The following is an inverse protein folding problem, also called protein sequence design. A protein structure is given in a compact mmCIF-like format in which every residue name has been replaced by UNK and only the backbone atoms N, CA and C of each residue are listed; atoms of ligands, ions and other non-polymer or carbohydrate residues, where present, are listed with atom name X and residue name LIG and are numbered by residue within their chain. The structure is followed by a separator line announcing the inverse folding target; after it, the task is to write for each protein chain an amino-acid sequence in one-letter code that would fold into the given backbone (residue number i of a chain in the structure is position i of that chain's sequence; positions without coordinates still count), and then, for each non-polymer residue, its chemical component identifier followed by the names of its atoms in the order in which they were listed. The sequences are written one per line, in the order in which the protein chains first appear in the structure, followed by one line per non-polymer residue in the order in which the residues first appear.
data_IF_665174928484
#
_entry.id   IF_665174928484
#
_cell.length_a   1.000
_cell.length_b   1.000
_cell.length_c   1.000
_cell.angle_alpha   90.00
_cell.angle_beta   90.00
_cell.angle_gamma   90.00
#
_symmetry.space_group_name_H-M   'P 1'
#
loop_
_entity.id
_entity.type
_entity.pdbx_description
1 polymer ?
#
# COMPACT_ATOMS: atom_id res chain seq x y z
N UNK A 1 -13.24 -9.56 -14.72
CA UNK A 1 -13.45 -8.57 -14.39
C UNK A 1 -12.26 -8.35 -13.14
N UNK A 2 -11.61 -7.44 -13.53
CA UNK A 2 -10.20 -7.16 -12.93
C UNK A 2 -10.16 -6.04 -11.47
N UNK A 3 -9.77 -6.33 -10.57
CA UNK A 3 -10.02 -5.73 -9.02
C UNK A 3 -11.55 -5.96 -8.66
N UNK A 4 -11.50 -7.55 -8.57
CA UNK A 4 -12.96 -8.30 -8.66
C UNK A 4 -13.70 -7.99 -6.93
N UNK A 5 -12.93 -7.27 -5.77
CA UNK A 5 -13.49 -6.92 -4.51
C UNK A 5 -14.20 -5.85 -4.75
N UNK A 6 -14.23 -5.34 -6.17
CA UNK A 6 -15.32 -4.45 -5.96
C UNK A 6 -16.73 -4.44 -6.85
N UNK A 7 -16.87 -5.90 -7.40
CA UNK A 7 -17.38 -6.83 -8.27
C UNK A 7 -19.31 -6.60 -7.61
N UNK A 8 -18.64 -6.40 -5.85
CA UNK A 8 -20.17 -6.10 -5.07
C UNK A 8 -20.88 -4.91 -5.11
N UNK A 9 -20.24 -3.80 -5.80
CA UNK A 9 -21.00 -2.79 -5.51
C UNK A 9 -21.82 -2.51 -6.60
N UNK A 10 -22.97 -2.06 -6.86
CA UNK A 10 -24.36 -1.69 -7.36
C UNK A 10 -23.89 -1.31 -8.56
N UNK A 11 -22.74 -0.30 -8.96
CA UNK A 11 -22.38 -0.55 -10.51
C UNK A 11 -21.92 -1.59 -11.21
N UNK A 12 -21.07 -2.53 -10.60
CA UNK A 12 -20.35 -3.29 -11.08
C UNK A 12 -21.48 -4.40 -11.37
N UNK A 13 -22.44 -4.26 -10.20
CA UNK A 13 -23.65 -5.76 -10.13
C UNK A 13 -24.72 -5.29 -11.35
N UNK A 14 -25.16 -3.95 -11.96
CA UNK A 14 -25.81 -3.35 -13.08
C UNK A 14 -25.18 -3.87 -14.64
N UNK A 15 -23.39 -3.88 -14.64
CA UNK A 15 -23.12 -4.12 -15.55
C UNK A 15 -23.02 -5.66 -15.73
N UNK A 16 -23.06 -6.43 -14.56
CA UNK A 16 -22.83 -7.63 -14.70
C UNK A 16 -24.53 -8.55 -15.08
N UNK A 17 -25.35 -7.70 -14.59
CA UNK A 17 -26.56 -8.56 -14.64
C UNK A 17 -27.37 -7.53 -16.18
N UNK A 18 -26.75 -6.49 -16.73
CA UNK A 18 -27.10 -6.38 -18.19
C UNK A 18 -26.74 -7.27 -19.15
N UNK A 19 -25.05 -7.73 -18.52
CA UNK A 19 -24.31 -8.50 -19.59
C UNK A 19 -25.07 -9.79 -19.16
N UNK A 20 -25.44 -10.76 -18.51
CA UNK A 20 -26.03 -11.60 -18.29
C UNK A 20 -27.47 -11.85 -18.64
N UNK A 21 -28.21 -10.77 -19.04
CA UNK A 21 -29.80 -10.51 -20.07
C UNK A 21 -29.51 -10.69 -21.59
N UNK A 22 -28.15 -10.31 -21.68
CA UNK A 22 -27.72 -10.65 -23.09
C UNK A 22 -26.87 -12.24 -23.71
N UNK A 23 -26.37 -12.15 -22.73
CA UNK A 23 -25.96 -13.91 -22.66
C UNK A 23 -26.21 -14.36 -21.40
N UNK A 24 -27.29 -16.09 -21.12
CA UNK A 24 -27.74 -16.42 -20.01
C UNK A 24 -26.28 -16.86 -19.24
N UNK A 25 -25.49 -17.15 -20.66
CA UNK A 25 -24.35 -18.36 -20.66
C UNK A 25 -23.08 -17.88 -19.97
N UNK A 26 -23.17 -16.71 -19.74
CA UNK A 26 -21.69 -15.88 -19.60
C UNK A 26 -21.31 -16.33 -18.10
N UNK A 27 -20.19 -16.60 -18.38
CA UNK A 27 -19.06 -17.12 -17.10
C UNK A 27 -18.34 -15.73 -16.95
N UNK A 28 -18.38 -15.91 -15.54
CA UNK A 28 -17.54 -14.09 -15.03
C UNK A 28 -16.30 -15.04 -14.06
N UNK A 29 -15.08 -14.41 -14.88
CA UNK A 29 -13.60 -14.35 -13.99
C UNK A 29 -13.43 -12.96 -13.37
N UNK A 30 -12.94 -13.67 -12.24
CA UNK A 30 -12.48 -12.53 -11.20
C UNK A 30 -11.22 -12.66 -10.45
N UNK A 31 -10.56 -11.67 -11.22
CA UNK A 31 -8.81 -11.08 -10.75
C UNK A 31 -9.07 -10.13 -9.51
N UNK A 32 -8.05 -10.29 -8.43
CA UNK A 32 -7.81 -9.65 -7.25
C UNK A 32 -6.44 -9.60 -6.64
N UNK A 33 -5.98 -9.26 -6.48
CA UNK A 33 -4.74 -9.16 -4.99
C UNK A 33 -5.52 -9.50 -3.96
N UNK A 34 -6.45 -9.26 -3.20
CA UNK A 34 -7.11 -8.73 -2.16
C UNK A 34 -8.30 -8.93 -2.47
N UNK A 35 -9.12 -10.21 -2.45
CA UNK A 35 -10.63 -10.38 -2.95
C UNK A 35 -11.35 -10.05 -1.09
N UNK A 36 -10.65 -9.75 -0.06
CA UNK A 36 -11.56 -9.64 0.83
C UNK A 36 -11.79 -8.12 1.13
N UNK A 37 -12.79 -7.95 1.56
CA UNK A 37 -13.82 -6.43 1.25
C UNK A 37 -13.85 -5.71 2.82
N UNK A 38 -13.19 -5.20 2.92
CA UNK A 38 -13.75 -5.06 4.43
C UNK A 38 -15.11 -3.54 4.70
N UNK A 39 -15.58 -3.80 3.52
CA UNK A 39 -17.00 -3.28 3.78
C UNK A 39 -18.16 -4.42 4.23
N UNK A 40 -18.02 -5.79 4.47
CA UNK A 40 -18.50 -7.14 5.15
C UNK A 40 -19.56 -7.70 4.00
N UNK A 41 -19.16 -6.98 3.04
CA UNK A 41 -19.92 -7.45 1.42
C UNK A 41 -19.17 -9.09 0.48
N UNK A 42 -19.53 -9.53 0.84
CA UNK A 42 -19.37 -11.46 0.51
C UNK A 42 -19.25 -11.44 -1.15
N UNK A 43 -18.38 -11.60 -1.94
CA UNK A 43 -18.07 -11.84 -3.52
C UNK A 43 -18.63 -13.38 -3.86
N UNK A 44 -19.39 -13.80 -2.68
CA UNK A 44 -20.44 -15.39 -3.39
C UNK A 44 -21.38 -15.27 -3.96
N UNK A 45 -22.14 -13.75 -3.94
CA UNK A 45 -22.90 -13.97 -4.97
C UNK A 45 -22.64 -12.98 -5.83
N UNK A 46 -21.87 -12.99 -6.64
CA UNK A 46 -21.05 -12.60 -7.71
C UNK A 46 -20.32 -13.81 -8.38
N UNK A 47 -19.21 -14.86 -7.58
CA UNK A 47 -18.05 -15.64 -7.79
C UNK A 47 -18.97 -17.01 -7.17
N UNK A 48 -18.90 -18.10 -7.66
CA UNK A 48 -19.36 -19.14 -7.39
C UNK A 48 -18.06 -19.95 -6.27
N UNK A 49 -16.96 -19.74 -6.84
CA UNK A 49 -15.99 -20.60 -5.77
C UNK A 49 -14.48 -19.52 -6.17
N UNK A 50 -13.52 -20.19 -5.41
CA UNK A 50 -11.87 -19.68 -5.92
C UNK A 50 -11.52 -20.90 -6.86
N UNK A 51 -11.26 -20.43 -8.06
CA UNK A 51 -10.09 -21.31 -8.96
C UNK A 51 -9.29 -21.31 -8.20
N UNK A 52 -8.38 -20.45 -8.17
CA UNK A 52 -7.03 -20.24 -8.42
C UNK A 52 -6.58 -19.59 -7.22
N UNK A 53 -5.49 -19.47 -6.15
CA UNK A 53 -4.51 -18.88 -5.43
C UNK A 53 -3.31 -18.85 -5.44
N UNK A 54 -2.62 -17.77 -5.62
CA UNK A 54 -0.89 -17.65 -6.31
C UNK A 54 -0.86 -16.74 -4.38
N UNK A 55 0.26 -16.98 -3.72
CA UNK A 55 0.45 -16.49 -2.67
C UNK A 55 2.08 -15.84 -2.94
N UNK A 56 1.72 -14.46 -1.62
CA UNK A 56 2.82 -13.96 -2.30
C UNK A 56 4.44 -14.81 -2.17
N UNK A 57 4.82 -15.72 -0.94
CA UNK A 57 5.87 -16.36 -0.50
C UNK A 57 5.99 -17.25 -1.70
N UNK A 58 5.14 -17.54 -2.11
CA UNK A 58 5.33 -18.67 -3.65
C UNK A 58 6.24 -17.58 -4.58
N UNK A 59 5.42 -16.59 -4.89
CA UNK A 59 6.06 -15.99 -5.70
C UNK A 59 7.28 -15.24 -5.39
N UNK A 60 8.01 -15.03 -4.12
CA UNK A 60 9.62 -14.70 -3.63
C UNK A 60 9.94 -15.83 -3.90
N UNK A 61 9.48 -17.19 -3.30
CA UNK A 61 10.51 -18.72 -4.35
C UNK A 61 10.60 -18.65 -5.15
N UNK A 62 9.99 -18.28 -6.10
CA UNK A 62 9.77 -18.26 -7.95
C UNK A 62 10.87 -17.43 -7.93
N UNK A 63 11.40 -16.50 -7.72
CA UNK A 63 11.89 -15.12 -7.72
C UNK A 63 11.10 -13.95 -8.68
N UNK A 64 9.46 -14.27 -8.69
CA UNK A 64 9.11 -13.28 -9.26
C UNK A 64 8.34 -12.05 -8.40
N UNK A 65 8.62 -12.00 -7.40
CA UNK A 65 8.60 -10.93 -6.25
C UNK A 65 9.94 -10.62 -5.29
N UNK A 66 10.08 -9.80 -5.01
CA UNK A 66 11.51 -9.68 -3.56
C UNK A 66 10.24 -9.59 -2.64
N UNK A 67 11.50 -10.41 -0.94
CA UNK A 67 11.13 -10.65 0.18
C UNK A 67 11.12 -9.26 0.80
N UNK A 68 10.05 -8.75 1.61
CA UNK A 68 9.88 -7.20 2.48
C UNK A 68 10.94 -7.74 3.29
N UNK A 69 11.27 -6.49 3.68
CA UNK A 69 12.17 -5.70 5.14
C UNK A 69 11.22 -4.93 6.10
N UNK A 70 10.75 -5.66 6.51
CA UNK A 70 9.50 -4.36 7.57
C UNK A 70 10.20 -4.08 9.25
N UNK A 71 10.50 -2.71 9.37
CA UNK A 71 10.55 -1.93 10.58
C UNK A 71 9.28 -1.19 10.76
N UNK A 72 8.85 -1.91 12.21
CA UNK A 72 7.54 -0.59 12.75
C UNK A 72 8.05 0.02 13.82
N UNK A 73 7.94 1.53 13.34
CA UNK A 73 8.85 2.27 13.90
C UNK A 73 8.02 2.65 15.04
N UNK A 74 7.97 3.06 16.51
CA UNK A 74 7.44 3.55 17.12
C UNK A 74 7.92 5.15 17.46
N UNK A 75 6.91 6.30 17.24
CA UNK A 75 6.81 7.68 17.02
C UNK A 75 6.53 7.98 18.55
N UNK A 76 6.74 7.28 19.81
CA UNK A 76 5.54 7.41 20.38
C UNK A 76 4.17 8.00 20.58
N UNK A 77 3.18 7.50 19.45
CA UNK A 77 1.99 8.17 19.18
C UNK A 77 0.80 7.31 19.09
N UNK A 78 1.87 5.88 19.51
CA UNK A 78 1.03 4.87 19.23
C UNK A 78 -0.07 4.90 20.06
N UNK A 79 -0.74 4.97 21.17
CA UNK A 79 -1.89 5.31 21.86
C UNK A 79 -2.75 6.09 20.99
N UNK A 80 -2.46 7.36 20.82
CA UNK A 80 -3.30 7.85 20.12
C UNK A 80 -4.12 7.46 18.37
N UNK A 81 -2.74 6.79 18.08
CA UNK A 81 -3.44 5.96 16.57
C UNK A 81 -4.25 4.86 17.26
N UNK A 82 -4.29 4.41 17.81
CA UNK A 82 -5.34 3.41 18.76
C UNK A 82 -6.88 3.52 19.08
N UNK A 83 -6.63 5.19 19.34
CA UNK A 83 -7.45 5.67 19.80
C UNK A 83 -8.67 5.99 19.03
N UNK A 84 -8.41 5.90 17.47
CA UNK A 84 -8.52 6.54 16.06
C UNK A 84 -10.45 6.20 16.23
N UNK A 85 -11.23 6.93 15.80
CA UNK A 85 -12.60 6.04 15.25
C UNK A 85 -12.05 6.03 13.97
N UNK A 86 -13.16 4.75 13.65
CA UNK A 86 -13.34 4.38 12.59
C UNK A 86 -14.78 4.42 12.02
N UNK A 87 -14.91 5.01 10.71
CA UNK A 87 -16.52 5.36 10.41
C UNK A 87 -16.69 3.88 8.83
N UNK A 88 -17.42 3.77 8.50
CA UNK A 88 -17.86 2.58 7.80
C UNK A 88 -16.77 2.13 6.35
N UNK A 89 -15.50 2.01 6.35
CA UNK A 89 -14.98 1.85 5.60
C UNK A 89 -13.18 1.99 5.84
N UNK A 90 -12.89 2.91 6.89
CA UNK A 90 -11.85 3.30 7.11
C UNK A 90 -11.54 4.47 8.30
N UNK A 91 -10.19 4.49 9.09
CA UNK A 91 -10.30 4.96 10.11
C UNK A 91 -10.64 6.77 9.95
N UNK A 92 -10.60 8.17 11.23
CA UNK A 92 -10.75 8.89 10.51
C UNK A 92 -9.39 9.59 10.13
N UNK A 93 -9.17 9.62 8.70
CA UNK A 93 -7.80 10.43 8.21
C UNK A 93 -7.37 11.78 9.00
N UNK A 94 -8.33 12.36 9.30
CA UNK A 94 -8.17 14.00 9.73
C UNK A 94 -7.52 14.00 11.04
N UNK A 95 -8.22 13.16 11.94
CA UNK A 95 -7.95 12.63 12.94
C UNK A 95 -6.36 12.20 13.29
N UNK A 96 -5.92 11.40 12.00
CA UNK A 96 -4.89 10.38 12.18
C UNK A 96 -3.53 11.67 11.75
N UNK A 97 -3.95 12.57 10.49
CA UNK A 97 -3.29 13.27 10.07
C UNK A 97 -2.77 14.52 11.09
N UNK A 98 -3.86 14.84 12.22
CA UNK A 98 -3.47 15.61 13.51
C UNK A 98 -2.87 15.23 14.70
N UNK A 99 -2.67 13.30 14.30
CA UNK A 99 -0.96 12.87 15.46
C UNK A 99 0.18 12.72 14.68
N UNK A 100 -0.14 12.37 13.44
CA UNK A 100 0.77 12.32 12.41
C UNK A 100 1.80 13.47 11.55
N UNK A 101 0.81 14.58 11.41
CA UNK A 101 1.71 15.71 10.76
C UNK A 101 2.16 16.45 11.72
N UNK A 102 2.95 16.12 12.59
CA UNK A 102 3.48 17.29 13.44
C UNK A 102 5.30 17.24 13.57
N UNK A 103 5.93 18.76 13.00
CA UNK A 103 6.97 19.16 12.34
C UNK A 103 8.28 17.56 12.85
N UNK A 104 8.37 17.49 14.01
CA UNK A 104 9.08 16.72 15.02
C UNK A 104 8.99 14.97 14.64
N UNK A 105 7.91 14.70 14.38
CA UNK A 105 7.32 13.02 13.75
C UNK A 105 8.05 12.96 12.20
N UNK A 106 7.48 14.31 11.18
CA UNK A 106 8.25 14.36 9.96
C UNK A 106 9.59 14.46 9.73
N UNK A 107 10.31 15.36 10.96
CA UNK A 107 11.58 15.23 10.70
C UNK A 107 12.14 13.52 11.52
N UNK A 108 11.84 13.00 12.25
CA UNK A 108 11.85 11.33 12.68
C UNK A 108 11.81 10.57 11.14
N UNK A 109 10.77 10.51 10.72
CA UNK A 109 10.45 9.84 9.30
C UNK A 109 11.60 10.24 8.55
N UNK A 110 12.15 11.62 8.14
CA UNK A 110 13.59 11.43 7.39
C UNK A 110 14.47 10.67 8.53
N UNK A 111 14.89 10.50 9.30
CA UNK A 111 15.85 10.01 10.16
C UNK A 111 15.59 9.10 9.80
N UNK A 112 14.84 8.11 10.23
CA UNK A 112 14.36 6.40 9.71
C UNK A 112 14.58 6.38 8.48
N UNK A 113 14.52 7.00 7.76
CA UNK A 113 14.24 7.12 6.13
C UNK A 113 15.86 6.62 5.37
N UNK A 114 16.66 8.00 5.99
CA UNK A 114 18.24 8.19 5.80
C UNK A 114 19.12 6.62 6.37
N UNK A 115 18.57 6.77 7.97
CA UNK A 115 18.74 5.19 8.39
C UNK A 115 19.01 3.55 7.66
N UNK A 116 17.72 3.90 6.87
CA UNK A 116 17.08 2.16 6.89
C UNK A 116 16.93 2.04 5.61
N UNK A 117 16.78 3.71 4.56
CA UNK A 117 16.68 3.54 3.09
C UNK A 117 17.19 3.92 2.23
N UNK A 118 18.02 4.88 2.83
CA UNK A 118 18.40 6.03 2.04
C UNK A 118 18.80 6.46 0.54
N UNK A 119 19.38 4.87 0.04
CA UNK A 119 19.30 4.81 -1.56
C UNK A 119 18.29 4.55 -2.30
N UNK A 120 17.23 3.94 -2.07
CA UNK A 120 16.08 4.00 -2.15
C UNK A 120 15.22 4.45 -2.86
N UNK A 121 14.50 4.26 -4.17
CA UNK A 121 13.52 5.03 -4.57
C UNK A 121 11.83 4.57 -3.52
N UNK A 122 11.55 5.34 -2.94
CA UNK A 122 10.19 5.45 -1.75
C UNK A 122 9.21 6.29 -2.09
N UNK A 123 8.15 4.94 -2.17
CA UNK A 123 6.78 5.96 -1.68
C UNK A 123 6.61 6.05 -0.58
N UNK A 124 5.84 7.03 0.21
CA UNK A 124 4.99 7.14 1.54
C UNK A 124 3.61 7.26 1.09
N UNK A 125 2.60 6.84 1.95
CA UNK A 125 1.30 6.43 1.93
C UNK A 125 1.09 7.19 3.09
N UNK A 126 0.86 8.49 2.80
CA UNK A 126 0.05 9.75 4.02
C UNK A 126 -1.36 9.81 4.16
N UNK A 127 -1.47 10.41 5.55
CA UNK A 127 -2.99 10.60 6.09
C UNK A 127 -4.26 11.23 5.31
N UNK A 128 -3.36 12.50 4.66
CA UNK A 128 -3.86 13.22 3.99
C UNK A 128 -3.13 14.10 2.87
N UNK A 129 -3.78 14.64 2.06
CA UNK A 129 -3.03 15.88 0.80
C UNK A 129 -1.94 16.80 1.70
N UNK A 130 -2.29 17.34 2.73
CA UNK A 130 -1.34 18.13 3.81
C UNK A 130 -0.20 17.15 4.22
N UNK A 131 -0.42 16.53 4.91
CA UNK A 131 0.15 15.46 5.71
C UNK A 131 1.37 15.07 4.38
N UNK A 132 1.02 14.44 3.25
CA UNK A 132 1.75 13.94 2.16
C UNK A 132 2.32 15.37 1.39
N UNK A 133 1.75 16.56 1.37
CA UNK A 133 3.03 17.69 1.15
C UNK A 133 4.07 17.97 2.65
N UNK A 134 3.50 17.86 3.76
CA UNK A 134 4.27 18.31 4.64
C UNK A 134 5.44 17.42 4.87
N UNK A 135 5.80 16.01 4.33
CA UNK A 135 6.42 14.68 4.45
C UNK A 135 7.11 15.12 3.16
N UNK A 136 7.07 15.42 1.51
CA UNK A 136 7.82 16.12 0.58
C UNK A 136 8.51 17.46 1.17
N UNK A 137 7.83 18.36 1.96
CA UNK A 137 8.67 19.41 2.18
C UNK A 137 9.79 18.95 3.01
N UNK A 138 9.34 18.50 4.34
CA UNK A 138 10.78 17.65 5.00
C UNK A 138 11.95 16.99 4.15
N UNK A 139 11.74 16.23 3.50
CA UNK A 139 12.64 15.41 2.24
C UNK A 139 13.65 16.58 1.55
N UNK A 140 12.88 16.94 1.28
CA UNK A 140 13.44 18.81 0.48
C UNK A 140 14.40 19.30 1.09
N UNK A 141 13.97 19.48 2.21
CA UNK A 141 14.71 20.60 3.73
C UNK A 141 15.97 19.82 3.69
N UNK A 142 15.57 18.33 4.21
CA UNK A 142 16.79 17.28 4.23
C UNK A 142 17.59 17.16 3.03
N UNK A 143 17.73 17.73 2.14
CA UNK A 143 18.19 17.69 0.34
C UNK A 143 17.89 16.43 -0.54
N UNK A 144 17.08 15.90 -0.41
CA UNK A 144 16.59 14.78 -0.80
C UNK A 144 15.22 15.18 -2.14
N UNK A 145 15.43 14.56 -3.06
CA UNK A 145 14.59 14.82 -4.35
C UNK A 145 12.97 14.13 -3.76
N UNK A 146 12.27 15.10 -3.16
CA UNK A 146 10.90 14.33 -2.86
C UNK A 146 9.71 15.07 -4.03
N UNK A 147 8.76 14.68 -4.58
CA UNK A 147 7.57 15.04 -4.80
C UNK A 147 6.14 14.42 -4.71
N UNK A 148 5.24 15.63 -4.05
CA UNK A 148 3.68 15.32 -3.73
C UNK A 148 3.09 15.17 -4.75
N UNK A 149 2.08 14.09 -5.13
CA UNK A 149 1.00 12.94 -5.53
C UNK A 149 -0.30 13.60 -5.41
N UNK A 150 -1.46 14.09 -5.51
CA UNK A 150 -2.86 14.32 -5.36
C UNK A 150 -3.56 13.30 -6.41
N UNK A 151 -4.82 13.38 -5.92
CA UNK A 151 -6.01 13.25 -6.79
C UNK A 151 -6.22 14.11 -7.95
N UNK A 152 -6.39 15.43 -7.11
CA UNK A 152 -6.48 16.48 -7.80
C UNK A 152 -5.55 17.45 -8.60
N UNK A 153 -4.75 16.66 -8.34
CA UNK A 153 -3.16 17.09 -9.52
C UNK A 153 -3.84 16.48 -10.92
N UNK A 154 -3.21 17.67 -11.71
CA UNK A 154 -3.86 17.81 -13.81
C UNK A 154 -2.83 16.45 -13.75
N UNK A 155 -3.65 15.47 -14.76
CA UNK A 155 -3.05 14.10 -14.97
C UNK A 155 -1.92 14.72 -15.89
N UNK A 156 -1.60 15.55 -16.95
CA UNK A 156 -0.06 15.32 -17.11
C UNK A 156 0.91 15.85 -16.13
N UNK A 157 0.31 17.05 -15.39
CA UNK A 157 1.55 17.00 -14.39
C UNK A 157 2.20 15.72 -13.06
N UNK A 158 0.44 14.96 -12.91
CA UNK A 158 0.95 13.69 -12.63
C UNK A 158 1.51 12.64 -13.12
N UNK A 159 1.88 12.39 -14.40
CA UNK A 159 2.11 11.88 -14.95
C UNK A 159 4.08 11.96 -15.50
N UNK A 160 3.94 13.49 -15.28
CA UNK A 160 4.96 13.86 -15.48
C UNK A 160 6.46 13.63 -14.24
N UNK A 161 5.46 13.82 -13.13
CA UNK A 161 5.98 13.67 -11.54
C UNK A 161 6.52 11.78 -11.53
N UNK A 162 5.65 10.86 -11.93
CA UNK A 162 6.07 10.00 -11.94
C UNK A 162 6.84 9.42 -12.89
N UNK A 163 6.78 10.20 -14.22
CA UNK A 163 8.40 10.05 -15.31
C UNK A 163 9.84 10.08 -14.45
N UNK A 164 9.76 11.52 -14.22
CA UNK A 164 11.06 11.95 -13.10
C UNK A 164 11.16 10.98 -12.07
N UNK A 165 10.57 9.80 -11.25
CA UNK A 165 10.54 9.13 -10.25
C UNK A 165 10.78 7.64 -10.97
N UNK A 166 10.17 7.96 -12.07
CA UNK A 166 10.92 6.06 -12.85
C UNK A 166 12.00 6.39 -13.24
N UNK A 167 12.54 7.68 -13.64
CA UNK A 167 13.94 7.46 -14.28
C UNK A 167 15.12 8.27 -12.98
N UNK A 168 14.97 7.88 -11.29
CA UNK A 168 15.40 8.30 -10.34
C UNK A 168 15.60 9.67 -10.17
N UNK A 169 15.11 10.82 -11.26
CA UNK A 169 15.19 11.95 -10.77
C UNK A 169 14.49 12.63 -9.63
N UNK A 170 13.51 12.10 -9.16
CA UNK A 170 12.62 12.11 -7.78
C UNK A 170 13.12 10.84 -6.73
N UNK A 171 13.31 10.88 -5.58
CA UNK A 171 14.19 9.89 -5.16
C UNK A 171 12.61 9.33 -4.17
N UNK A 172 11.69 10.32 -3.87
CA UNK A 172 10.78 10.03 -2.87
C UNK A 172 9.41 10.78 -3.30
N UNK A 173 8.52 9.77 -3.58
CA UNK A 173 7.00 10.60 -3.29
C UNK A 173 6.05 9.80 -2.47
N UNK A 174 5.61 11.27 -2.20
CA UNK A 174 4.53 10.94 -1.19
C UNK A 174 3.19 11.21 -2.08
N UNK A 175 2.15 10.49 -1.22
CA UNK A 175 0.91 10.61 -1.96
C UNK A 175 -0.05 10.24 -0.32
N UNK A 176 -1.48 10.66 -1.00
CA UNK A 176 -2.71 10.24 -0.43
C UNK A 176 -3.30 9.15 -1.08
N UNK A 177 -3.24 7.84 -1.02
CA UNK A 177 -4.49 6.87 -1.37
C UNK A 177 -3.89 6.61 -3.23
N UNK A 178 -3.84 7.92 -3.78
CA UNK A 178 -3.46 7.67 -4.89
C UNK A 178 -2.65 6.95 -6.02
N UNK A 179 -1.39 5.83 -5.31
CA UNK A 179 -0.81 5.31 -5.57
C UNK A 179 -1.14 3.54 -5.42
N UNK A 180 -1.95 3.26 -4.87
CA UNK A 180 -2.28 2.17 -4.48
C UNK A 180 -3.10 1.19 -6.09
N UNK A 181 -3.91 1.92 -7.02
CA UNK A 181 -4.10 1.52 -7.80
C UNK A 181 -3.70 1.94 -9.46
N UNK A 182 -2.83 1.29 -10.23
CA UNK A 182 -3.00 1.76 -11.64
C UNK A 182 -1.19 2.30 -11.67
N UNK A 183 -0.53 2.42 -10.59
CA UNK A 183 0.87 3.13 -10.47
C UNK A 183 1.77 1.58 -10.57
N UNK A 184 2.97 1.57 -11.81
CA UNK A 184 3.89 0.61 -12.03
C UNK A 184 5.23 1.21 -12.34
N UNK A 185 6.25 0.83 -10.81
CA UNK A 185 7.49 1.57 -11.15
C UNK A 185 7.84 0.54 -10.40
N UNK A 186 9.07 -0.59 -11.52
CA UNK A 186 9.65 -1.49 -10.34
C UNK A 186 10.78 -0.97 -9.77
N UNK A 187 11.14 0.00 -9.94
CA UNK A 187 12.26 0.71 -8.73
C UNK A 187 12.06 0.83 -7.34
N UNK A 188 11.01 0.88 -7.24
CA UNK A 188 10.18 0.99 -6.03
C UNK A 188 10.99 0.28 -5.38
N UNK A 189 12.26 0.65 -4.31
CA UNK A 189 12.80 -0.29 -3.18
C UNK A 189 12.26 -0.15 -1.52
N UNK A 190 11.73 1.06 -1.51
CA UNK A 190 11.06 0.93 -0.01
C UNK A 190 9.54 1.81 -0.23
N UNK A 191 8.67 1.35 0.71
CA UNK A 191 7.26 1.73 1.03
C UNK A 191 7.15 2.60 2.37
N UNK A 192 6.92 3.51 2.66
CA UNK A 192 6.74 4.45 4.18
C UNK A 192 4.98 4.33 4.57
N UNK A 193 4.51 4.13 5.25
CA UNK A 193 3.67 3.91 5.79
C UNK A 193 3.14 5.20 6.92
N UNK A 194 2.42 5.73 6.93
CA UNK A 194 2.43 7.38 7.48
C UNK A 194 1.04 7.28 7.05
N UNK A 195 0.12 6.44 7.82
CA UNK A 195 -1.40 6.30 7.64
C UNK A 195 -1.61 5.01 8.05
N UNK A 196 -2.68 4.92 9.60
CA UNK A 196 -3.24 3.97 9.62
C UNK A 196 -4.23 3.19 8.66
N UNK A 197 -4.02 1.74 8.53
CA UNK A 197 -4.85 1.12 7.54
C UNK A 197 -5.66 -0.12 8.34
N UNK A 198 -7.09 0.07 8.25
CA UNK A 198 -8.34 -0.81 8.43
C UNK A 198 -8.20 -2.06 8.13
N UNK A 199 -8.03 -2.17 6.27
CA UNK A 199 -7.89 -3.09 6.13
C UNK A 199 -6.72 -3.64 5.43
N UNK A 200 -6.48 -5.04 5.79
CA UNK A 200 -5.43 -5.89 5.01
C UNK A 200 -5.31 -5.90 4.00
N UNK A 201 -6.43 -5.65 3.09
CA UNK A 201 -6.51 -5.73 1.26
C UNK A 201 -5.91 -4.01 1.21
N UNK A 202 -6.12 -3.05 1.69
CA UNK A 202 -5.14 -1.81 1.26
C UNK A 202 -3.23 -1.86 1.73
N UNK A 203 -3.46 -2.49 2.83
CA UNK A 203 -2.12 -2.73 3.28
C UNK A 203 -1.17 -3.69 2.26
N UNK A 204 -2.06 -4.98 2.07
CA UNK A 204 -1.05 -5.61 0.83
C UNK A 204 -1.04 -4.93 -0.38
N UNK A 205 -1.93 -4.40 -0.55
CA UNK A 205 -1.93 -3.25 -2.03
C UNK A 205 -0.87 -2.51 -1.98
N UNK A 206 -0.52 -1.39 -1.00
CA UNK A 206 0.42 -0.73 -0.46
C UNK A 206 2.03 -1.21 -0.95
N UNK A 207 2.13 -2.32 0.28
CA UNK A 207 3.10 -3.09 0.20
C UNK A 207 3.91 -3.73 -1.18
N UNK A 208 2.81 -3.94 -1.75
CA UNK A 208 2.81 -4.93 -2.87
C UNK A 208 3.10 -3.92 -3.98
N UNK A 209 3.35 -2.70 -4.22
CA UNK A 209 3.63 -1.74 -5.11
C UNK A 209 5.36 -1.84 -4.78
N UNK A 210 5.92 -1.95 -3.90
CA UNK A 210 7.22 -2.25 -3.70
C UNK A 210 8.04 -3.93 -4.07
N UNK A 211 7.03 -4.78 -3.84
CA UNK A 211 7.45 -6.18 -3.78
C UNK A 211 8.25 -6.54 -5.05
N UNK A 212 7.66 -5.61 -6.06
CA UNK A 212 8.06 -6.06 -7.82
C UNK A 212 9.37 -5.95 -8.32
N UNK A 213 9.74 -7.43 -9.14
CA UNK A 213 11.08 -7.44 -9.21
C UNK A 213 11.36 -6.20 -10.35
N UNK A 214 12.82 -5.80 -10.75
CA UNK A 214 13.17 -4.77 -11.31
C UNK A 214 13.54 -5.50 -12.82
N UNK A 215 13.09 -5.36 -14.01
CA UNK A 215 13.73 -5.65 -15.04
C UNK A 215 14.52 -4.84 -15.47
N UNK A 216 15.70 -6.02 -15.54
CA UNK A 216 16.99 -5.33 -16.08
C UNK A 216 17.47 -4.65 -17.40
N UNK A 217 16.09 -5.51 -18.32
CA UNK A 217 16.45 -4.22 -19.89
C UNK A 217 15.50 -3.00 -19.63
N UNK A 218 14.37 -2.88 -18.58
CA UNK A 218 13.77 -1.33 -18.54
C UNK A 218 14.58 -0.80 -17.89
N UNK A 219 15.04 -1.57 -16.66
CA UNK A 219 16.08 -0.51 -15.67
C UNK A 219 17.58 -0.98 -15.71
N UNK A 220 18.39 -0.68 -16.70
CA UNK A 220 19.69 -0.98 -16.62
C UNK A 220 20.35 -0.53 -15.69
N UNK A 221 21.18 -1.46 -14.34
CA UNK A 221 22.16 -0.84 -13.83
C UNK A 221 21.43 -1.07 -12.26
N UNK A 222 19.71 -1.44 -12.00
CA UNK A 222 18.85 -1.09 -10.39
C UNK A 222 19.16 -2.85 -9.89
N UNK A 223 19.89 -2.43 -9.15
CA UNK A 223 20.13 -3.75 -8.32
C UNK A 223 18.84 -3.83 -7.50
N UNK A 224 17.66 -4.43 -7.25
CA UNK A 224 16.54 -4.79 -5.96
C UNK A 224 16.48 -5.96 -5.30
N UNK A 225 16.65 -6.47 -4.64
CA UNK A 225 17.23 -7.59 -3.90
C UNK A 225 15.98 -8.33 -2.67
N UNK A 226 15.60 -6.92 -2.04
CA UNK A 226 14.57 -6.74 -1.23
C UNK A 226 13.64 -5.31 -1.10
N UNK A 227 12.61 -5.34 -0.55
CA UNK A 227 12.20 -4.12 -0.46
C UNK A 227 11.24 -3.86 0.89
N UNK A 228 12.25 -2.19 1.75
CA UNK A 228 12.02 -2.12 2.99
C UNK A 228 10.70 -1.25 3.00
N UNK A 229 10.03 -1.82 4.27
CA UNK A 229 8.62 -1.46 4.66
C UNK A 229 9.38 -0.81 6.23
N UNK A 230 8.61 0.91 5.52
CA UNK A 230 8.77 1.63 7.12
C UNK A 230 7.43 1.63 7.35
N UNK A 231 7.04 0.72 8.46
CA UNK A 231 5.76 1.24 9.39
C UNK A 231 5.66 2.34 10.80
N UNK A 232 5.25 3.46 10.52
CA UNK A 232 5.00 4.55 11.45
C UNK A 232 3.74 4.55 11.78
N UNK A 233 3.09 3.40 11.52
CA UNK A 233 1.30 3.75 12.03
C UNK A 233 0.79 2.32 12.44
N UNK A 234 1.88 1.00 12.38
CA UNK A 234 1.29 -0.41 13.18
C UNK A 234 0.40 -1.06 12.21
N UNK A 235 0.49 -0.14 11.09
CA UNK A 235 -0.27 -1.57 9.89
C UNK A 235 0.39 -2.98 10.17
N UNK A 236 1.39 -3.46 9.55
CA UNK A 236 2.15 -4.27 10.00
C UNK A 236 2.12 -5.23 11.19
N UNK A 237 1.91 -4.78 12.47
CA UNK A 237 1.24 -5.15 13.70
C UNK A 237 -0.17 -5.59 13.76
N UNK A 238 -0.69 -4.60 13.38
CA UNK A 238 -2.12 -4.83 13.03
C UNK A 238 -2.50 -6.20 12.42
N UNK A 239 -1.92 -6.40 10.91
CA UNK A 239 -2.51 -6.84 9.78
C UNK A 239 -1.50 -8.46 9.81
N UNK A 240 -0.45 -8.22 10.44
CA UNK A 240 0.96 -9.45 10.93
C UNK A 240 0.80 -9.62 9.31
N UNK A 241 0.91 -10.78 8.80
CA UNK A 241 1.89 -11.29 7.36
C UNK A 241 1.53 -10.71 6.37
N UNK A 242 1.95 -10.72 5.44
CA UNK A 242 1.53 -10.47 4.10
C UNK A 242 0.21 -11.36 3.30
N UNK A 243 0.47 -12.58 4.03
CA UNK A 243 -0.32 -13.33 3.12
C UNK A 243 -1.66 -13.81 3.86
N UNK A 244 -2.81 -13.88 3.00
CA UNK A 244 -4.08 -13.90 3.35
C UNK A 244 -4.65 -15.42 2.98
N UNK A 245 -5.37 -15.53 3.66
CA UNK A 245 -6.47 -17.02 2.84
C UNK A 245 -7.78 -16.18 1.90
N UNK A 246 -7.99 -16.69 1.06
CA UNK A 246 -9.33 -16.02 0.40
C UNK A 246 -10.31 -16.89 0.59
N UNK A 247 -11.20 -16.08 1.16
CA UNK A 247 -12.23 -16.63 1.30
C UNK A 247 -13.30 -15.70 0.43
N UNK A 248 -14.50 -16.25 -0.19
CA UNK A 248 -15.78 -15.34 -0.54
C UNK A 248 -16.59 -15.11 0.68
N UNK A 249 -16.46 -15.75 1.59
CA UNK A 249 -17.38 -15.33 2.64
C UNK A 249 -16.74 -14.32 3.17
N UNK A 250 -16.89 -13.07 3.76
CA UNK A 250 -16.14 -11.67 4.54
C UNK A 250 -15.56 -12.30 6.47
N UNK A 251 -15.49 -13.34 6.46
CA UNK A 251 -15.18 -13.70 7.90
C UNK A 251 -13.46 -13.07 7.43
N UNK A 252 -13.58 -12.36 8.45
CA UNK A 252 -11.51 -11.96 8.49
C UNK A 252 -11.39 -12.61 9.42
N UNK A 253 -10.89 -13.75 9.71
CA UNK A 253 -10.57 -14.68 10.28
C UNK A 253 -8.89 -14.66 10.56
N UNK A 254 -8.66 -13.98 11.90
CA UNK A 254 -7.64 -13.38 12.31
C UNK A 254 -6.55 -13.39 11.64
N UNK A 255 -5.96 -12.00 11.83
CA UNK A 255 -4.57 -11.83 11.33
C UNK A 255 -3.38 -12.86 12.04
N UNK A 256 -2.90 -14.02 11.34
CA UNK A 256 -1.77 -14.36 12.06
C UNK A 256 -0.72 -13.94 12.26
N UNK A 257 -0.35 -13.75 13.42
CA UNK A 257 0.94 -12.55 14.33
C UNK A 257 2.36 -12.92 13.54
N UNK A 258 2.64 -11.95 12.82
CA UNK A 258 3.94 -11.92 12.36
C UNK A 258 5.12 -12.00 13.20
N UNK A 259 5.91 -13.10 12.99
CA UNK A 259 7.14 -12.97 14.02
C UNK A 259 7.75 -11.89 13.54
N UNK A 260 7.74 -11.21 14.84
CA UNK A 260 8.70 -10.01 15.23
C UNK A 260 9.81 -10.23 16.00
N UNK A 261 11.18 -9.13 15.66
CA UNK A 261 12.30 -9.40 16.44
C UNK A 261 12.31 -7.40 16.95
N UNK A 262 12.28 -7.28 17.87
CA UNK A 262 12.30 -6.04 18.61
C UNK A 262 13.90 -6.02 18.47
N UNK A 263 14.23 -4.35 17.90
CA UNK A 263 15.36 -3.69 17.68
C UNK A 263 15.74 -3.18 19.01
N UNK A 264 17.17 -3.88 19.55
CA UNK A 264 17.66 -3.51 20.77
C UNK A 264 17.79 -1.89 20.74
N UNK A 265 17.88 -1.34 22.00
CA UNK A 265 17.87 0.61 21.61
C UNK A 265 19.08 1.18 21.07
N UNK A 266 19.06 2.03 20.76
CA UNK A 266 20.70 2.19 20.55
C UNK A 266 21.84 2.93 21.35
N UNK A 267 22.63 1.95 21.23
CA UNK A 267 24.00 2.03 22.60
C UNK A 267 24.56 3.46 22.41
#
# INVERSE_FOLDING_TARGET
IDECHRAASTSYQAVIDDARSLNPNLKLLGLSATPSRGDGRSLRKTFSNVGYQVRIGALIAQGLLVPPRTFTIDLGVGDELAGLDSTAGDFDMRAADRVLNRAVLTDAVVEHWEEKAADRQTIFFCATVDHATAVAEAFCAAGHAAEMISGDMPTRERAAAIARFDRGETRILTNCMVLTEGFDSQPVGCIGILRPMLHKGTFIQAVGRGLRKVDPQRYPGIIKTDCVILDFAGAAIRHGCLEQEISLDDDDTDPGTAPYKTCPPPT
#
